data_IF_047914098868
#
_entry.id   IF_047914098868
#
_cell.length_a   1.000
_cell.length_b   1.000
_cell.length_c   1.000
_cell.angle_alpha   90.00
_cell.angle_beta   90.00
_cell.angle_gamma   90.00
#
_symmetry.space_group_name_H-M   'P 1'
#
loop_
_entity.id
_entity.type
_entity.pdbx_description
1 polymer ?
#
# COMPACT_ATOMS: atom_id res chain seq x y z
N UNK A 1 16.54 14.10 2.22
CA UNK A 1 15.37 13.71 1.84
C UNK A 1 14.51 13.52 2.81
N UNK A 2 13.36 14.81 3.09
CA UNK A 2 12.79 14.50 4.06
C UNK A 2 11.20 14.12 3.83
N UNK A 3 10.46 13.36 4.02
CA UNK A 3 9.18 12.56 3.87
C UNK A 3 8.36 13.66 4.88
N UNK A 4 7.79 14.50 4.31
CA UNK A 4 6.72 15.48 5.11
C UNK A 4 5.31 15.17 4.54
N UNK A 5 4.86 13.76 5.03
CA UNK A 5 3.97 13.59 5.31
C UNK A 5 3.06 12.92 6.51
N UNK A 6 2.70 14.07 6.99
CA UNK A 6 1.46 13.62 7.93
C UNK A 6 0.54 12.85 7.98
N UNK A 7 0.92 11.42 8.41
CA UNK A 7 -0.06 10.35 7.94
C UNK A 7 -1.10 10.71 9.18
N UNK A 8 -1.88 11.19 9.39
CA UNK A 8 -3.22 11.47 10.35
C UNK A 8 -4.16 9.76 10.45
N UNK A 9 -3.46 8.84 11.36
CA UNK A 9 -4.26 7.85 11.65
C UNK A 9 -5.15 7.90 12.53
N UNK A 10 -6.20 7.92 12.01
CA UNK A 10 -7.23 8.04 12.62
C UNK A 10 -7.78 6.16 12.44
N UNK A 11 -7.05 5.68 13.84
CA UNK A 11 -7.60 4.36 14.14
C UNK A 11 -6.67 3.74 14.72
N UNK A 12 -7.11 4.12 16.46
CA UNK A 12 -6.28 3.63 17.14
C UNK A 12 -7.00 1.99 18.01
N UNK A 13 -6.91 1.17 17.07
CA UNK A 13 -7.01 0.26 16.88
C UNK A 13 -6.54 -1.07 16.35
N UNK A 14 -5.53 -1.75 16.67
CA UNK A 14 -5.40 -3.16 16.47
C UNK A 14 -3.98 -4.16 15.20
N UNK A 15 -3.17 -3.41 15.44
CA UNK A 15 -1.90 -4.91 15.08
C UNK A 15 -1.07 -4.40 15.75
N UNK A 16 -0.93 -5.00 17.29
CA UNK A 16 0.02 -4.82 18.24
C UNK A 16 0.26 -6.12 18.33
N UNK A 17 1.53 -6.80 17.21
CA UNK A 17 1.62 -7.72 16.40
C UNK A 17 2.39 -8.60 15.75
N UNK A 18 2.82 -6.82 14.42
CA UNK A 18 3.01 -7.37 13.03
C UNK A 18 5.05 -6.72 13.78
N UNK A 19 5.71 -7.71 14.10
CA UNK A 19 6.99 -7.46 14.56
C UNK A 19 7.56 -6.23 13.26
N UNK A 20 9.19 -5.91 13.75
CA UNK A 20 10.14 -4.80 12.69
C UNK A 20 10.21 -5.46 11.80
N UNK A 21 10.12 -6.64 11.52
CA UNK A 21 10.45 -7.15 9.84
C UNK A 21 8.70 -7.42 9.08
N UNK A 22 7.33 -7.03 9.14
CA UNK A 22 6.09 -6.39 8.82
C UNK A 22 6.83 -5.24 8.38
N UNK A 23 7.08 -3.95 8.79
CA UNK A 23 7.35 -2.56 8.96
C UNK A 23 8.67 -2.74 7.64
N UNK A 24 9.61 -3.16 7.82
CA UNK A 24 10.88 -3.84 7.23
C UNK A 24 10.33 -3.70 5.28
N UNK A 25 9.55 -4.71 5.34
CA UNK A 25 8.87 -5.48 4.20
C UNK A 25 8.05 -4.33 3.77
N UNK A 26 7.15 -3.39 4.57
CA UNK A 26 6.51 -2.41 3.72
C UNK A 26 6.97 -1.01 3.48
N UNK A 27 8.39 -0.96 4.26
CA UNK A 27 9.00 -0.05 3.54
C UNK A 27 10.18 -0.06 2.50
N UNK A 28 10.17 -1.31 2.37
CA UNK A 28 11.18 -1.57 1.40
C UNK A 28 9.87 -1.48 0.45
N UNK A 29 8.52 -2.05 -0.14
CA UNK A 29 8.12 -2.15 -0.82
C UNK A 29 7.33 -0.42 -1.03
N UNK A 30 7.45 0.36 -0.25
CA UNK A 30 7.17 1.94 -0.47
C UNK A 30 8.73 2.41 -0.90
N UNK A 31 9.35 2.10 -0.25
CA UNK A 31 10.87 2.63 -1.26
C UNK A 31 10.91 2.20 -3.36
N UNK A 32 10.67 0.88 -2.96
CA UNK A 32 10.64 0.82 -4.59
C UNK A 32 9.73 1.10 -5.38
N UNK A 33 8.25 1.40 -4.66
CA UNK A 33 7.10 2.42 -5.17
C UNK A 33 8.08 3.85 -5.58
N UNK A 34 8.60 4.45 -4.83
CA UNK A 34 9.27 5.55 -4.96
C UNK A 34 10.28 5.73 -6.18
N UNK A 35 10.82 4.79 -6.26
CA UNK A 35 12.23 4.78 -6.96
C UNK A 35 11.82 4.25 -8.38
N UNK A 36 10.32 3.28 -8.53
CA UNK A 36 9.88 2.50 -9.90
C UNK A 36 8.68 2.85 -10.43
N UNK A 37 7.78 3.80 -9.39
CA UNK A 37 6.34 4.34 -9.40
C UNK A 37 5.80 3.72 -10.51
N UNK A 38 5.99 3.23 -11.61
CA UNK A 38 5.61 2.75 -13.16
C UNK A 38 5.88 1.26 -13.11
N UNK A 39 6.56 0.86 -12.35
CA UNK A 39 6.66 -0.69 -12.58
C UNK A 39 5.51 -1.66 -12.12
N UNK A 40 4.65 -0.94 -11.38
CA UNK A 40 3.76 -1.77 -10.89
C UNK A 40 2.10 -1.58 -12.15
N UNK A 41 1.34 -2.94 -12.08
CA UNK A 41 0.56 -2.79 -12.90
C UNK A 41 -0.54 -1.84 -12.37
N UNK A 42 -1.22 -1.44 -13.38
CA UNK A 42 -2.79 -0.50 -12.74
C UNK A 42 -3.92 -1.58 -12.61
N UNK A 43 -4.61 -1.34 -11.90
CA UNK A 43 -6.05 -2.41 -11.49
C UNK A 43 -7.53 -1.72 -11.85
N UNK A 44 -7.37 -0.63 -11.44
CA UNK A 44 -8.34 0.25 -11.78
C UNK A 44 -7.84 1.70 -11.73
N UNK A 45 -8.64 1.85 -12.99
CA UNK A 45 -8.42 3.67 -13.37
C UNK A 45 -6.84 3.94 -13.18
N UNK A 46 -6.49 4.59 -12.79
CA UNK A 46 -4.97 5.45 -12.46
C UNK A 46 -4.62 4.34 -11.20
N UNK A 47 -5.31 3.54 -10.60
CA UNK A 47 -4.46 2.90 -9.06
C UNK A 47 -3.77 1.35 -10.06
N UNK A 48 -2.72 1.74 -8.88
CA UNK A 48 -1.58 0.99 -8.95
C UNK A 48 -1.61 0.10 -7.78
N UNK A 49 -1.09 -1.32 -7.94
CA UNK A 49 -0.95 -2.65 -6.90
C UNK A 49 0.43 -2.91 -6.95
N UNK A 50 0.56 -3.20 -5.88
CA UNK A 50 2.26 -3.67 -4.87
C UNK A 50 1.82 -4.73 -3.88
N UNK A 51 2.64 -5.82 -4.39
CA UNK A 51 2.63 -6.74 -3.38
C UNK A 51 3.38 -7.11 -2.80
N UNK A 52 3.60 -6.88 -1.36
CA UNK A 52 4.63 -7.40 -0.15
C UNK A 52 4.84 -8.70 -0.52
N UNK A 53 5.94 -8.94 -0.99
CA UNK A 53 6.82 -10.40 -1.20
C UNK A 53 6.52 -11.53 -0.24
N UNK A 54 6.87 -10.79 0.92
CA UNK A 54 6.81 -11.88 1.94
C UNK A 54 5.60 -11.89 3.16
N UNK A 55 4.11 -10.98 2.97
CA UNK A 55 3.35 -11.06 3.76
C UNK A 55 2.05 -10.47 2.74
N UNK A 56 1.12 -11.33 3.21
CA UNK A 56 0.24 -10.97 2.08
C UNK A 56 -0.71 -9.79 1.79
N UNK A 57 -0.07 -8.93 1.59
CA UNK A 57 -0.11 -7.15 1.74
C UNK A 57 -0.22 -6.78 0.68
N UNK A 58 -1.07 -5.58 0.12
CA UNK A 58 -1.07 -5.22 -0.93
C UNK A 58 -1.21 -3.53 -0.72
N UNK A 59 -0.24 -2.99 -1.36
CA UNK A 59 -0.36 -1.52 -1.28
C UNK A 59 -1.15 -0.85 -2.31
N UNK A 60 -1.53 -0.15 -2.50
CA UNK A 60 -2.95 0.74 -3.25
C UNK A 60 -2.36 2.11 -3.50
N UNK A 61 -1.59 2.58 -4.73
CA UNK A 61 -1.20 3.96 -4.65
C UNK A 61 -1.71 4.44 -6.13
N UNK A 62 -1.75 5.37 -6.42
CA UNK A 62 -1.85 6.40 -7.57
C UNK A 62 -0.47 7.55 -8.14
N UNK A 63 -0.14 7.45 -8.99
CA UNK A 63 0.63 8.91 -9.56
C UNK A 63 -0.14 10.21 -9.90
N UNK A 64 0.03 11.07 -9.22
CA UNK A 64 -1.00 12.17 -9.62
C UNK A 64 0.22 13.50 -9.06
N UNK A 65 0.40 14.05 -10.75
CA UNK A 65 1.42 15.49 -10.54
C UNK A 65 3.05 15.40 -9.83
N UNK A 66 3.23 13.97 -10.12
CA UNK A 66 4.49 13.08 -10.29
C UNK A 66 4.63 12.95 -8.44
N UNK A 67 3.82 12.94 -7.75
CA UNK A 67 3.34 12.16 -6.38
C UNK A 67 2.66 10.62 -6.69
N UNK A 68 3.28 9.97 -5.27
CA UNK A 68 2.88 8.77 -4.93
C UNK A 68 1.59 9.30 -4.28
N UNK A 69 0.85 8.69 -4.14
CA UNK A 69 -0.15 8.97 -3.23
C UNK A 69 -0.65 7.48 -2.84
N UNK A 70 -0.20 6.76 -1.80
CA UNK A 70 -1.04 5.48 -1.52
C UNK A 70 -2.46 5.87 -0.80
N UNK A 71 -3.47 5.15 -1.64
CA UNK A 71 -4.56 5.11 -1.25
C UNK A 71 -5.27 3.75 -0.29
N UNK A 72 -4.61 2.87 0.23
CA UNK A 72 -4.89 1.80 1.11
C UNK A 72 -3.67 0.92 1.10
N UNK A 73 -3.75 0.27 2.39
CA UNK A 73 -2.88 -0.63 2.71
C UNK A 73 -3.45 -2.17 3.07
N UNK A 74 -3.53 -2.92 2.33
CA UNK A 74 -5.03 -4.34 2.80
C UNK A 74 -4.30 -5.40 2.98
N UNK A 75 -4.54 -6.71 4.04
CA UNK A 75 -3.91 -8.01 4.35
C UNK A 75 -4.91 -8.17 3.22
N UNK A 76 -4.15 -9.01 1.71
CA UNK A 76 -4.49 -9.53 0.50
C UNK A 76 -5.36 -11.14 0.93
N UNK A 77 -5.15 -11.58 2.11
CA UNK A 77 -5.84 -12.81 2.01
C UNK A 77 -7.19 -13.10 2.40
N UNK A 78 -7.73 -11.66 2.66
CA UNK A 78 -9.56 -11.35 2.06
C UNK A 78 -9.77 -11.40 0.81
N UNK A 79 -10.20 -12.48 0.18
CA UNK A 79 -10.76 -12.99 -0.96
C UNK A 79 -11.04 -12.15 -1.60
N UNK A 80 -10.61 -11.76 -2.91
CA UNK A 80 -11.03 -10.69 -3.81
C UNK A 80 -12.25 -10.78 -4.53
N UNK A 81 -12.87 -11.20 -4.20
CA UNK A 81 -14.83 -11.81 -4.76
C UNK A 81 -15.32 -10.14 -4.19
N UNK A 82 -15.17 -9.67 -2.76
CA UNK A 82 -16.26 -9.04 -1.81
C UNK A 82 -15.85 -7.48 -2.43
N UNK A 83 -14.44 -7.25 -3.00
CA UNK A 83 -14.64 -5.44 -2.80
C UNK A 83 -15.77 -4.92 -4.66
N UNK A 84 -15.92 -6.02 -5.43
CA UNK A 84 -16.91 -5.78 -6.54
C UNK A 84 -18.54 -5.63 -6.34
N UNK A 85 -19.00 -6.29 -4.88
CA UNK A 85 -20.20 -6.10 -4.46
C UNK A 85 -20.72 -4.57 -3.55
N UNK A 86 -20.03 -3.63 -3.31
CA UNK A 86 -20.43 -2.59 -3.32
C UNK A 86 -20.56 -2.12 -4.21
N UNK A 87 -21.45 -1.76 -5.31
CA UNK A 87 -22.03 -0.85 -6.21
C UNK A 87 -23.43 -0.26 -5.46
#
# INVERSE_FOLDING_TARGET
MTFRGTFQTSSESQQLGLGDEFLDCVDETLNLICLLPEAYSVVYRDIRRAVVKRFPYVIYYRIVSSRIIVTAIFHGSRNPKEWQKRR
#
